data_IF_159442862251
#
_entry.id   IF_159442862251
#
_cell.length_a   1.000
_cell.length_b   1.000
_cell.length_c   1.000
_cell.angle_alpha   90.00
_cell.angle_beta   90.00
_cell.angle_gamma   90.00
#
_symmetry.space_group_name_H-M   'P 1'
#
loop_
_entity.id
_entity.type
_entity.pdbx_description
1 polymer ?
#
# COMPACT_ATOMS: atom_id res chain seq x y z
N UNK A 1 -3.21 0.91 20.46
CA UNK A 1 -2.56 1.75 18.66
C UNK A 1 -3.43 1.50 17.71
N UNK A 2 -3.55 1.95 16.83
CA UNK A 2 -4.42 1.71 15.44
C UNK A 2 -3.17 1.11 14.44
N UNK A 3 -3.84 0.09 13.52
CA UNK A 3 -2.58 -0.61 12.41
C UNK A 3 -1.75 0.52 11.51
N UNK A 4 -3.24 1.84 10.98
CA UNK A 4 -2.55 2.80 10.32
C UNK A 4 -1.31 3.57 11.17
N UNK A 5 -1.65 3.97 12.22
CA UNK A 5 -0.71 4.93 13.04
C UNK A 5 0.57 4.18 13.02
N UNK A 6 0.78 2.85 13.50
CA UNK A 6 1.53 2.17 13.49
C UNK A 6 2.21 1.96 12.05
N UNK A 7 1.26 1.83 10.92
CA UNK A 7 2.17 1.41 9.50
C UNK A 7 2.78 3.46 9.26
N UNK A 8 1.87 4.11 9.78
CA UNK A 8 2.20 5.84 9.50
C UNK A 8 3.68 6.15 9.97
N UNK A 9 3.52 5.75 11.18
CA UNK A 9 5.07 5.79 11.96
C UNK A 9 6.27 5.23 11.61
N UNK A 10 6.09 3.59 11.17
CA UNK A 10 6.93 2.45 10.72
C UNK A 10 7.42 3.62 8.81
N UNK A 11 6.47 3.17 8.64
CA UNK A 11 6.79 2.85 6.64
C UNK A 11 6.66 4.70 6.36
N UNK A 12 5.69 5.35 6.96
CA UNK A 12 5.51 7.19 6.32
C UNK A 12 4.99 6.90 5.04
N UNK A 13 4.15 8.15 4.40
CA UNK A 13 3.35 8.58 3.34
C UNK A 13 4.67 7.91 2.17
N UNK A 14 3.90 7.62 1.02
CA UNK A 14 4.27 7.50 -0.47
C UNK A 14 5.09 6.25 -0.32
N UNK A 15 5.13 5.30 0.42
CA UNK A 15 6.05 3.90 0.63
C UNK A 15 4.65 2.86 0.66
N UNK A 16 6.32 2.25 -0.51
CA UNK A 16 4.73 0.81 -0.28
C UNK A 16 5.36 -0.24 1.02
N UNK A 17 4.00 -1.04 1.45
CA UNK A 17 3.78 -1.11 2.56
C UNK A 17 2.90 -2.82 2.32
N UNK A 18 4.18 -3.66 2.51
CA UNK A 18 4.03 -5.36 2.35
C UNK A 18 3.55 -5.73 3.12
N UNK A 19 2.41 -5.84 3.10
CA UNK A 19 1.08 -6.73 3.75
C UNK A 19 1.53 -8.09 4.29
N UNK A 20 2.70 -8.80 4.13
CA UNK A 20 3.33 -9.79 4.22
C UNK A 20 4.44 -9.54 5.29
N UNK A 21 5.18 -8.52 5.09
CA UNK A 21 6.25 -7.44 6.14
C UNK A 21 5.29 -7.18 7.41
N UNK A 22 4.28 -6.37 7.39
CA UNK A 22 3.71 -6.07 8.25
C UNK A 22 3.52 -6.95 9.80
N UNK A 23 3.89 -6.68 10.58
CA UNK A 23 4.07 -7.54 11.73
C UNK A 23 3.85 -6.11 12.93
N UNK A 24 2.53 -6.40 13.16
CA UNK A 24 1.68 -5.93 14.11
C UNK A 24 1.61 -6.60 15.30
N UNK A 25 1.81 -6.61 16.47
CA UNK A 25 1.70 -7.05 17.58
C UNK A 25 1.34 -8.56 17.66
N UNK A 26 1.48 -9.17 16.84
CA UNK A 26 2.11 -10.53 16.89
C UNK A 26 0.63 -11.08 16.23
N UNK A 27 -0.11 -10.25 15.26
CA UNK A 27 -1.32 -9.95 15.10
C UNK A 27 -1.57 -11.41 13.98
N UNK A 28 -2.33 -12.07 13.78
CA UNK A 28 -2.15 -13.17 12.68
C UNK A 28 -2.53 -12.09 11.17
N UNK A 29 -1.82 -12.45 10.39
CA UNK A 29 -1.66 -12.03 8.82
C UNK A 29 -3.35 -11.91 8.76
N UNK A 30 -4.09 -12.49 8.48
CA UNK A 30 -5.33 -12.24 8.47
C UNK A 30 -6.40 -11.27 8.92
N UNK A 31 -5.70 -11.38 10.10
CA UNK A 31 -6.57 -10.02 11.13
C UNK A 31 -5.38 -8.84 10.34
N UNK A 32 -4.21 -8.50 10.03
CA UNK A 32 -3.90 -7.56 9.28
C UNK A 32 -4.28 -7.31 7.99
N UNK A 33 -4.20 -8.16 7.27
CA UNK A 33 -4.97 -8.23 5.93
C UNK A 33 -6.85 -7.52 5.76
N UNK A 34 -7.42 -8.47 6.88
CA UNK A 34 -8.43 -7.58 7.12
C UNK A 34 -9.02 -5.96 7.37
N UNK A 35 -7.78 -5.40 8.37
CA UNK A 35 -8.11 -4.23 8.68
C UNK A 35 -6.79 -3.73 7.94
N UNK A 36 -6.30 -4.00 7.12
CA UNK A 36 -6.10 -3.33 5.68
C UNK A 36 -7.08 -2.77 4.85
N UNK A 37 -7.27 -3.86 4.46
CA UNK A 37 -8.91 -3.92 3.87
C UNK A 37 -9.53 -2.70 4.20
N UNK A 38 -10.29 -2.67 5.79
CA UNK A 38 -11.03 -1.73 6.02
C UNK A 38 -10.35 -0.46 5.97
N UNK A 39 -9.06 -0.02 6.50
CA UNK A 39 -8.53 0.76 5.70
C UNK A 39 -8.50 1.41 4.32
N UNK A 40 -8.41 0.45 3.38
CA UNK A 40 -8.53 0.74 2.19
C UNK A 40 -10.16 1.36 2.20
N UNK A 41 -10.86 0.75 2.26
CA UNK A 41 -12.63 0.98 2.04
C UNK A 41 -12.88 2.77 2.46
N UNK A 42 -11.60 2.88 4.24
CA UNK A 42 -12.04 4.36 4.39
C UNK A 42 -11.12 4.98 3.84
N UNK A 43 -10.41 4.51 2.49
CA UNK A 43 -9.65 5.58 1.66
C UNK A 43 -8.45 5.90 2.59
N UNK A 44 -8.11 5.55 3.13
CA UNK A 44 -6.70 6.08 4.47
C UNK A 44 -5.49 5.15 3.84
N UNK A 45 -5.33 4.51 2.84
CA UNK A 45 -4.50 3.86 2.37
C UNK A 45 -4.98 3.25 0.93
N UNK A 46 -4.08 2.92 -0.50
CA UNK A 46 -4.94 2.69 -1.24
C UNK A 46 -4.19 1.42 -1.42
N UNK A 47 -4.53 0.54 -2.05
CA UNK A 47 -4.07 -0.79 -2.28
C UNK A 47 -3.51 -0.72 -4.03
N UNK A 48 -2.07 -1.14 -4.01
CA UNK A 48 -1.82 -1.42 -5.43
C UNK A 48 -1.62 -2.32 -6.23
N UNK A 49 -1.61 -3.29 -5.55
CA UNK A 49 -1.55 -4.48 -5.70
C UNK A 49 -1.86 -5.57 -4.35
N UNK A 50 -2.19 -7.26 -4.82
CA UNK A 50 -2.42 -8.42 -4.09
C UNK A 50 -0.94 -8.41 -3.04
N UNK A 51 -0.94 -7.74 -1.13
CA UNK A 51 -0.41 -7.70 -0.69
C UNK A 51 0.30 -6.24 -0.41
N UNK A 52 0.20 -5.47 -1.78
CA UNK A 52 0.87 -4.30 -1.51
C UNK A 52 0.02 -3.18 -1.30
N UNK A 53 0.32 -1.88 -0.70
CA UNK A 53 -0.51 -0.95 -0.07
C UNK A 53 0.01 0.17 0.20
N UNK A 54 -0.24 1.50 0.02
CA UNK A 54 0.73 2.61 0.72
C UNK A 54 -0.26 3.42 1.06
N UNK A 55 0.58 4.66 1.76
CA UNK A 55 -0.47 5.59 2.59
C UNK A 55 -0.42 6.92 1.39
N UNK A 56 -1.18 7.13 0.94
CA UNK A 56 -0.73 8.39 0.31
C UNK A 56 -1.08 9.69 0.92
N UNK A 57 0.07 10.76 0.86
CA UNK A 57 -0.11 11.89 1.18
C UNK A 57 -0.74 12.67 0.94
N UNK A 58 -1.87 12.75 1.45
CA UNK A 58 -3.55 13.72 1.57
C UNK A 58 -2.70 15.58 1.11
N UNK A 59 -2.36 15.68 -0.21
CA UNK A 59 -2.08 17.09 -0.78
C UNK A 59 -3.64 17.84 -1.18
N UNK A 60 -3.46 19.25 -0.51
CA UNK A 60 -4.65 20.16 -0.67
C UNK A 60 -5.44 20.19 -2.11
N UNK A 61 -4.83 19.87 -3.42
CA UNK A 61 -4.77 19.90 -4.35
C UNK A 61 -5.22 18.30 -4.53
N UNK A 62 -6.55 17.90 -5.08
CA UNK A 62 -7.26 16.40 -4.89
C UNK A 62 -6.97 16.47 -6.50
N UNK A 63 -5.85 16.30 -7.15
CA UNK A 63 -5.58 15.64 -8.06
C UNK A 63 -3.84 14.72 -8.32
N UNK A 64 -3.27 14.74 -6.83
CA UNK A 64 -1.82 14.32 -6.91
C UNK A 64 -2.16 13.16 -6.65
N UNK A 65 -3.57 12.78 -5.86
CA UNK A 65 -3.16 11.65 -5.94
C UNK A 65 -2.57 10.16 -6.82
N UNK A 66 -3.52 10.61 -8.37
CA UNK A 66 -3.44 9.84 -9.35
C UNK A 66 -1.47 9.71 -9.70
N UNK A 67 -0.93 10.97 -9.86
CA UNK A 67 0.32 11.50 -10.19
C UNK A 67 1.26 10.65 -8.97
N UNK A 68 1.09 10.19 -8.31
CA UNK A 68 1.44 9.76 -6.96
C UNK A 68 1.52 8.29 -7.00
N UNK A 69 0.31 7.43 -7.31
CA UNK A 69 0.19 5.99 -7.56
C UNK A 69 1.06 6.12 -8.67
N UNK A 70 0.81 6.17 -9.93
CA UNK A 70 1.44 6.02 -11.13
C UNK A 70 3.17 6.18 -10.99
N UNK A 71 3.56 7.29 -10.06
CA UNK A 71 5.25 7.49 -9.37
C UNK A 71 5.45 6.53 -8.36
N UNK A 72 4.64 5.68 -7.80
CA UNK A 72 4.72 4.70 -7.00
C UNK A 72 4.97 3.59 -7.75
N UNK A 73 3.89 3.12 -8.34
CA UNK A 73 3.92 1.79 -9.61
C UNK A 73 4.97 1.89 -10.42
N UNK A 74 5.41 3.07 -10.98
CA UNK A 74 6.40 3.44 -11.88
C UNK A 74 7.73 2.88 -11.17
N UNK A 75 7.74 3.64 -9.69
CA UNK A 75 8.99 3.30 -8.90
C UNK A 75 9.44 1.58 -8.69
N UNK A 76 8.03 1.51 -7.80
CA UNK A 76 8.53 -0.35 -8.35
C UNK A 76 8.54 -1.61 -9.15
N UNK A 77 8.14 -0.96 -10.02
CA UNK A 77 8.09 -1.56 -11.11
C UNK A 77 9.77 -1.76 -12.18
N UNK A 78 10.39 -0.43 -11.77
CA UNK A 78 11.40 0.27 -11.44
C UNK A 78 12.57 -0.21 -10.49
N UNK A 79 12.29 -0.40 -9.19
CA UNK A 79 13.49 -0.24 -8.24
C UNK A 79 14.20 -1.83 -8.61
N UNK A 80 15.11 -2.20 -9.25
CA UNK A 80 16.00 -2.76 -9.40
C UNK A 80 16.27 -3.72 -8.08
N UNK A 81 15.66 -5.26 -8.87
CA UNK A 81 16.49 -6.49 -8.32
C UNK A 81 15.41 -7.40 -8.40
N UNK A 82 14.38 -7.47 -7.48
CA UNK A 82 13.49 -8.19 -7.61
C UNK A 82 12.13 -7.93 -8.53
N UNK A 83 11.58 -8.35 -9.90
CA UNK A 83 10.44 -8.10 -10.49
C UNK A 83 9.43 -8.89 -9.35
N UNK A 84 8.68 -8.37 -8.60
CA UNK A 84 7.30 -8.61 -8.32
C UNK A 84 6.56 -7.97 -8.86
N UNK A 85 6.57 -9.12 -10.46
CA UNK A 85 5.28 -8.42 -11.33
C UNK A 85 4.04 -9.94 -10.82
N UNK A 86 3.14 -9.40 -11.12
CA UNK A 86 2.38 -10.40 -12.00
C UNK A 86 0.91 -9.23 -12.48
N UNK A 87 1.22 -8.48 -13.26
CA UNK A 87 0.22 -8.15 -14.58
C UNK A 87 -0.88 -9.57 -14.75
N UNK A 88 -1.44 -9.92 -14.29
CA UNK A 88 -2.42 -10.74 -14.58
C UNK A 88 -3.69 -10.20 -15.21
N UNK A 89 -3.43 -9.25 -16.34
CA UNK A 89 -3.95 -8.87 -17.18
C UNK A 89 -4.57 -9.85 -17.95
N UNK A 90 -5.81 -10.90 -17.57
CA UNK A 90 -6.42 -11.34 -18.63
C UNK A 90 -8.02 -10.38 -19.20
N UNK A 91 -7.58 -9.75 -19.77
CA UNK A 91 -8.49 -8.93 -20.68
C UNK A 91 -8.89 -9.98 -22.40
N UNK A 92 -9.53 -11.37 -22.07
CA UNK A 92 -10.30 -11.77 -23.01
C UNK A 92 -11.49 -11.23 -23.36
#
# INVERSE_FOLDING_TARGET
>A
MSLFNFLTKTYGYNKPILANDVEYENRPKQQIYKELSELCKAKKIVRLERGVYFIPKKTKLGTLIFNTLTAIEKKYICDNEEVFGYYSGDYM
#
